data_IF_174202008199
#
_entry.id   IF_174202008199
#
_cell.length_a   1.000
_cell.length_b   1.000
_cell.length_c   1.000
_cell.angle_alpha   90.00
_cell.angle_beta   90.00
_cell.angle_gamma   90.00
#
_symmetry.space_group_name_H-M   'P 1'
#
loop_
_entity.id
_entity.type
_entity.pdbx_description
1 polymer ?
#
# COMPACT_ATOMS: atom_id res chain seq x y z
N UNK A 1 1.69 0.57 7.55
CA UNK A 1 2.17 1.89 8.65
C UNK A 1 3.76 1.04 8.97
N UNK A 2 4.28 1.99 9.74
CA UNK A 2 4.98 1.48 10.65
C UNK A 2 5.76 2.10 11.99
N UNK A 3 6.66 1.84 12.35
CA UNK A 3 7.24 2.77 13.88
C UNK A 3 7.50 4.12 13.41
N UNK A 4 7.88 4.33 12.38
CA UNK A 4 8.44 5.80 11.91
C UNK A 4 7.12 6.61 11.42
N UNK A 5 5.88 6.38 11.38
CA UNK A 5 4.80 7.08 10.67
C UNK A 5 4.67 6.69 9.54
N UNK A 6 5.90 6.43 8.69
CA UNK A 6 5.53 5.78 7.50
C UNK A 6 4.26 5.10 6.76
N UNK A 7 3.63 5.58 5.68
CA UNK A 7 2.12 5.09 5.52
C UNK A 7 2.57 4.80 3.81
N UNK A 8 2.58 3.41 3.65
CA UNK A 8 2.58 3.03 2.34
C UNK A 8 2.04 2.40 1.68
N UNK A 9 1.53 2.21 0.45
CA UNK A 9 0.41 0.95 -0.08
C UNK A 9 1.66 0.16 -0.43
N UNK A 10 0.94 -1.12 -0.48
CA UNK A 10 1.90 -2.40 -1.17
C UNK A 10 0.41 -3.17 -1.68
N UNK A 11 0.92 -4.05 -2.92
CA UNK A 11 -0.02 -4.11 -3.96
C UNK A 11 1.07 -5.77 -4.37
N UNK A 12 -0.49 -6.84 -4.40
CA UNK A 12 0.04 -7.89 -4.35
C UNK A 12 -1.36 -8.85 -5.82
N UNK A 13 -0.28 -9.25 -6.29
CA UNK A 13 -1.04 -10.10 -8.07
C UNK A 13 -1.94 -11.02 -7.22
N UNK A 14 -3.16 -11.36 -7.84
CA UNK A 14 -4.27 -12.48 -7.70
C UNK A 14 -3.60 -13.54 -7.20
N UNK A 15 -2.24 -14.02 -8.25
CA UNK A 15 -1.80 -15.52 -8.26
C UNK A 15 -1.15 -15.37 -6.90
N UNK A 16 -0.23 -14.54 -6.48
CA UNK A 16 0.28 -14.26 -5.48
C UNK A 16 -0.74 -14.32 -4.28
N UNK A 17 -1.92 -13.54 -3.89
CA UNK A 17 -2.83 -13.40 -3.01
C UNK A 17 -3.27 -14.82 -2.93
N UNK A 18 -3.69 -15.44 -3.75
CA UNK A 18 -4.17 -17.25 -3.93
C UNK A 18 -3.11 -18.19 -2.96
N UNK A 19 -1.91 -17.66 -2.95
CA UNK A 19 -0.68 -18.37 -2.03
C UNK A 19 -0.75 -17.96 -0.85
N UNK A 20 -1.64 -16.64 -0.62
CA UNK A 20 -0.96 -16.14 1.04
C UNK A 20 -1.92 -15.89 1.48
N UNK A 21 -3.35 -16.23 0.92
CA UNK A 21 -4.73 -15.60 1.39
C UNK A 21 -4.90 -16.63 2.98
N UNK A 22 -5.20 -15.34 3.73
CA UNK A 22 -5.37 -16.17 5.34
C UNK A 22 -4.71 -15.91 6.24
N UNK A 23 -3.00 -15.15 5.87
CA UNK A 23 -2.32 -14.78 6.85
C UNK A 23 -2.27 -13.13 6.84
N UNK A 24 -2.60 -12.50 5.95
CA UNK A 24 -3.07 -11.17 6.38
C UNK A 24 -4.92 -10.38 6.58
N UNK A 25 -4.60 -10.37 7.95
CA UNK A 25 -5.98 -9.37 8.50
C UNK A 25 -5.53 -8.05 9.12
N UNK A 26 -6.67 -7.65 8.97
CA UNK A 26 -6.51 -6.22 8.82
C UNK A 26 -5.96 -5.84 10.82
N UNK A 27 -5.62 -4.93 10.98
CA UNK A 27 -5.43 -4.49 12.00
C UNK A 27 -4.15 -5.43 13.08
N UNK A 28 -3.68 -6.42 12.21
CA UNK A 28 -2.36 -6.81 12.59
C UNK A 28 -1.01 -6.34 12.64
N UNK A 29 -0.20 -6.71 12.92
CA UNK A 29 1.45 -6.24 12.00
C UNK A 29 1.99 -7.49 11.81
N UNK A 30 2.84 -7.18 10.55
CA UNK A 30 3.57 -8.06 10.45
C UNK A 30 5.08 -7.34 10.05
N UNK A 31 6.00 -8.93 9.58
CA UNK A 31 7.27 -8.47 9.04
C UNK A 31 7.26 -9.08 8.00
N UNK A 32 7.28 -8.15 7.19
CA UNK A 32 7.18 -8.16 5.15
C UNK A 32 8.81 -8.49 4.94
N UNK A 33 9.26 -9.35 4.20
CA UNK A 33 10.92 -9.13 3.47
C UNK A 33 11.06 -9.63 2.40
N UNK A 34 11.81 -9.39 1.05
CA UNK A 34 12.03 -10.01 -0.14
C UNK A 34 10.80 -9.15 -0.99
N UNK A 35 10.33 -8.31 -1.14
CA UNK A 35 9.78 -7.17 -1.42
C UNK A 35 9.92 -6.74 -2.10
N UNK A 36 9.92 -5.96 -3.71
CA UNK A 36 10.54 -4.72 -4.46
C UNK A 36 9.49 -3.60 -4.33
N UNK A 37 10.43 -2.70 -4.54
CA UNK A 37 9.58 -1.13 -4.53
C UNK A 37 9.74 -0.24 -5.90
N UNK A 38 8.43 -0.16 -6.60
CA UNK A 38 8.28 0.67 -7.60
C UNK A 38 8.03 2.17 -7.29
N UNK A 39 8.12 2.92 -7.75
CA UNK A 39 7.73 4.60 -7.99
C UNK A 39 6.49 4.54 -7.74
N UNK A 40 5.58 4.91 -7.03
CA UNK A 40 4.58 5.69 -6.86
C UNK A 40 4.40 6.47 -8.22
N UNK A 41 3.79 6.21 -9.10
CA UNK A 41 3.54 6.89 -10.56
C UNK A 41 2.00 6.97 -10.60
N UNK A 42 1.38 6.35 -10.20
CA UNK A 42 -0.26 6.41 -9.82
C UNK A 42 -0.75 7.71 -9.37
N UNK A 43 -2.33 8.11 -10.19
CA UNK A 43 -2.21 9.31 -10.33
C UNK A 43 -3.73 8.90 -8.37
N UNK A 44 -4.32 8.13 -8.79
CA UNK A 44 -5.05 7.51 -7.50
C UNK A 44 -3.95 6.36 -6.17
N UNK A 45 -3.21 7.43 -5.58
CA UNK A 45 -2.76 6.79 -4.41
C UNK A 45 -4.09 7.12 -3.38
N UNK A 46 -3.88 6.19 -2.45
CA UNK A 46 -4.78 6.22 -1.25
C UNK A 46 -3.51 7.03 -0.21
N UNK A 47 -2.60 7.27 -0.22
CA UNK A 47 -1.50 7.54 0.66
C UNK A 47 -0.48 8.61 -0.14
N UNK A 48 -0.17 9.60 0.35
CA UNK A 48 0.57 10.56 -0.01
C UNK A 48 2.67 10.13 -0.27
N UNK A 49 2.99 8.64 -0.32
CA UNK A 49 4.13 8.33 -0.34
C UNK A 49 4.03 7.67 -1.71
N UNK A 50 5.38 8.27 -1.76
CA UNK A 50 6.02 8.25 -3.23
C UNK A 50 6.53 6.63 -3.91
N UNK A 51 6.27 5.91 -3.05
CA UNK A 51 6.94 4.30 -2.91
C UNK A 51 5.69 3.38 -2.75
N UNK A 52 5.81 2.87 -3.86
CA UNK A 52 4.76 1.83 -4.21
C UNK A 52 5.52 0.33 -3.35
N UNK A 53 5.01 -0.77 -2.33
CA UNK A 53 5.48 -2.15 -2.25
C UNK A 53 5.00 -3.40 -3.07
N UNK A 54 5.37 -4.05 -4.17
CA UNK A 54 5.19 -4.83 -4.82
C UNK A 54 5.61 -6.19 -3.92
N UNK A 55 4.65 -7.26 -4.11
CA UNK A 55 4.97 -8.69 -3.64
C UNK A 55 5.63 -9.30 -4.74
N UNK A 56 6.12 -9.78 -4.16
CA UNK A 56 7.23 -11.18 -5.68
C UNK A 56 6.51 -12.55 -4.81
N UNK A 57 6.94 -13.52 -5.38
CA UNK A 57 7.01 -14.96 -4.99
C UNK A 57 7.79 -14.96 -4.13
N UNK A 58 8.80 -14.56 -4.07
CA UNK A 58 9.53 -14.78 -3.27
C UNK A 58 9.29 -14.12 -1.62
N UNK A 59 8.21 -13.17 -1.91
CA UNK A 59 7.99 -12.54 -0.62
C UNK A 59 7.51 -12.88 0.63
N UNK A 60 8.13 -12.88 1.71
CA UNK A 60 7.77 -13.34 3.09
C UNK A 60 6.69 -12.63 3.96
N UNK A 61 5.72 -12.78 4.72
CA UNK A 61 4.81 -12.13 5.42
C UNK A 61 4.56 -13.07 6.90
N UNK A 62 5.24 -12.26 7.70
CA UNK A 62 5.26 -12.99 9.22
C UNK A 62 4.29 -12.04 10.03
N UNK A 63 3.31 -12.62 10.94
CA UNK A 63 2.80 -12.44 11.42
C UNK A 63 2.83 -12.11 12.92
N UNK A 64 3.20 -10.68 13.92
CA UNK A 64 3.74 -10.75 14.69
C UNK A 64 3.17 -10.78 16.15
N UNK A 65 2.98 -11.65 16.81
CA UNK A 65 2.17 -12.11 18.12
C UNK A 65 2.50 -11.18 19.05
N UNK A 66 3.58 -10.74 19.50
CA UNK A 66 4.34 -9.64 20.23
C UNK A 66 3.85 -7.74 19.69
N UNK A 67 2.86 -7.14 20.69
CA UNK A 67 2.61 -5.68 20.17
C UNK A 67 3.77 -4.74 20.88
N UNK A 68 5.53 -5.20 20.59
CA UNK A 68 6.41 -4.43 21.32
C UNK A 68 6.56 -2.83 20.62
N UNK A 69 5.96 -2.76 19.77
CA UNK A 69 5.89 -1.52 18.79
C UNK A 69 4.83 -0.91 19.01
N UNK A 70 5.24 0.35 18.63
CA UNK A 70 3.95 1.83 19.00
C UNK A 70 4.17 2.29 17.59
N UNK A 71 3.06 1.11 16.54
CA UNK A 71 2.97 1.72 15.38
C UNK A 71 0.92 2.15 15.38
N UNK A 72 1.18 3.10 15.43
CA UNK A 72 -0.72 3.60 14.93
C UNK A 72 -1.59 2.35 14.26
N UNK A 73 -2.75 2.42 14.82
CA UNK A 73 -3.75 1.59 14.18
C UNK A 73 -4.06 2.45 13.20
N UNK A 74 -4.29 3.72 12.47
CA UNK A 74 -4.91 4.62 11.79
C UNK A 74 -3.87 5.69 11.42
N UNK A 75 -3.93 6.15 10.13
CA UNK A 75 -3.88 7.29 9.70
C UNK A 75 -4.41 7.83 8.68
N UNK A 76 -4.77 9.11 8.84
CA UNK A 76 -6.01 9.91 7.81
C UNK A 76 -5.16 10.94 7.52
N UNK A 77 -4.98 11.17 5.81
CA UNK A 77 -4.35 12.39 5.27
C UNK A 77 -5.76 12.65 5.07
N UNK A 78 -6.40 13.94 5.54
CA UNK A 78 -7.66 15.08 5.09
C UNK A 78 -6.76 15.88 4.11
N UNK A 79 -8.01 16.18 3.43
CA UNK A 79 -8.15 17.40 2.01
C UNK A 79 -9.40 18.33 2.33
N UNK A 80 -8.93 19.03 1.86
CA UNK A 80 -9.97 20.42 2.12
C UNK A 80 -10.87 19.89 0.88
N UNK A 81 -12.10 20.25 0.67
CA UNK A 81 -13.19 20.22 -0.54
C UNK A 81 -12.95 21.03 -1.45
N UNK A 82 -12.46 22.45 -1.02
CA UNK A 82 -11.89 23.43 -1.79
C UNK A 82 -10.67 22.67 -2.86
N UNK A 83 -9.99 22.48 -2.16
CA UNK A 83 -8.72 21.70 -2.75
C UNK A 83 -8.91 20.30 -4.19
N UNK A 84 -10.15 19.76 -3.16
CA UNK A 84 -9.96 18.52 -4.07
C UNK A 84 -10.33 18.26 -5.88
N UNK A 85 -11.13 19.67 -6.13
CA UNK A 85 -10.86 19.72 -7.68
C UNK A 85 -10.01 20.04 -8.56
N UNK A 86 -8.91 20.68 -7.98
CA UNK A 86 -7.48 21.07 -8.16
C UNK A 86 -7.27 19.84 -7.76
N UNK A 87 -6.76 19.19 -7.17
CA UNK A 87 -6.08 17.37 -7.03
C UNK A 87 -6.77 16.37 -8.55
N UNK A 88 -8.04 16.78 -8.72
CA UNK A 88 -8.95 15.58 -9.36
C UNK A 88 -8.48 15.82 -10.83
N UNK A 89 -8.31 17.49 -11.31
CA UNK A 89 -8.08 17.96 -12.17
C UNK A 89 -6.91 17.91 -12.81
N UNK A 90 -5.33 17.53 -11.72
CA UNK A 90 -4.03 17.16 -11.66
C UNK A 90 -3.72 15.75 -12.30
N UNK A 91 -4.87 14.71 -12.85
CA UNK A 91 -4.93 13.65 -12.54
C UNK A 91 -5.04 13.40 -14.45
N UNK A 92 -4.03 12.54 -14.85
CA UNK A 92 -3.59 12.32 -16.40
C UNK A 92 -5.61 11.52 -16.50
N UNK A 93 -5.95 11.94 -17.55
CA UNK A 93 -7.35 11.23 -17.86
C UNK A 93 -6.86 9.64 -18.52
N UNK A 94 -5.75 9.23 -18.72
CA UNK A 94 -5.63 8.08 -19.24
C UNK A 94 -4.58 7.54 -18.40
N UNK A 95 -4.92 7.07 -17.57
CA UNK A 95 -3.77 6.02 -16.43
C UNK A 95 -4.60 4.85 -16.64
N UNK A 96 -4.18 4.09 -17.44
CA UNK A 96 -4.43 2.69 -17.43
C UNK A 96 -4.03 2.47 -16.32
N UNK A 97 -4.50 1.79 -15.85
CA UNK A 97 -3.98 0.53 -14.78
C UNK A 97 -2.89 -0.08 -15.51
N UNK A 98 -1.69 -0.25 -14.83
CA UNK A 98 -0.40 -1.05 -15.38
C UNK A 98 -0.68 -2.73 -15.19
N UNK A 99 -2.36 -2.51 -13.87
CA UNK A 99 -2.68 -3.73 -13.47
C UNK A 99 -3.91 -4.26 -14.54
N UNK A 100 -4.42 -3.27 -15.38
CA UNK A 100 -5.14 -4.30 -16.85
C UNK A 100 -4.64 -5.29 -17.02
N UNK A 101 -4.54 -6.57 -17.00
CA UNK A 101 -4.28 -8.01 -17.40
C UNK A 101 -5.25 -7.56 -18.98
N UNK A 102 -4.72 -7.62 -19.84
CA UNK A 102 -5.52 -8.02 -21.12
C UNK A 102 -5.19 -9.51 -21.77
#
# INVERSE_FOLDING_TARGET
MDDNNSHVQAFIYADQWNSMAGNIDEGSIYVISNFYTKAATCSLKPVSSNFLINFSPSTIVQKLTKDDFMIPSHKFEFVDLGDLFGIASNYPNDEYPEYSTG
#
